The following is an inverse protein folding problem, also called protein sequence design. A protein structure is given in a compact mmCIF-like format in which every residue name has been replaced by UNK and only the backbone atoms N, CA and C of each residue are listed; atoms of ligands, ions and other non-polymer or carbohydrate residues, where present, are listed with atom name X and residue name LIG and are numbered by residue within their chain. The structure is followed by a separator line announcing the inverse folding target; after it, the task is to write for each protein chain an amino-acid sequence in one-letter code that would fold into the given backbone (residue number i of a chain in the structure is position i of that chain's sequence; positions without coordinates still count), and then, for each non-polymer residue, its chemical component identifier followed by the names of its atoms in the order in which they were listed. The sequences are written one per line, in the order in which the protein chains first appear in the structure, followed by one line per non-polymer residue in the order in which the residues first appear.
data_IF_793465737796
#
_entry.id   IF_793465737796
#
_cell.length_a   1.000
_cell.length_b   1.000
_cell.length_c   1.000
_cell.angle_alpha   90.00
_cell.angle_beta   90.00
_cell.angle_gamma   90.00
#
_symmetry.space_group_name_H-M   'P 1'
#
loop_
_entity.id
_entity.type
_entity.pdbx_description
1 polymer ?
#
# COMPACT_ATOMS: atom_id res chain seq x y z
N UNK A 1 5.57 2.22 3.93
CA UNK A 1 4.81 0.62 3.10
C UNK A 1 4.14 1.51 1.54
N UNK A 2 3.53 1.49 2.02
CA UNK A 2 1.83 2.11 1.14
C UNK A 2 2.61 2.80 -0.40
N UNK A 3 3.21 3.96 -0.07
CA UNK A 3 3.85 4.78 -1.30
C UNK A 3 4.94 3.89 -2.17
N UNK A 4 6.01 2.88 -1.31
CA UNK A 4 7.20 1.79 -1.90
C UNK A 4 6.05 1.21 -2.56
N UNK A 5 4.79 0.55 -2.58
CA UNK A 5 4.48 -0.17 -3.33
C UNK A 5 3.93 0.26 -4.32
N UNK A 6 3.03 1.56 -4.47
CA UNK A 6 2.25 2.31 -5.47
C UNK A 6 3.83 2.40 -6.68
N UNK A 7 5.15 2.79 -5.99
CA UNK A 7 6.32 3.06 -7.00
C UNK A 7 6.21 1.85 -7.93
N UNK A 8 6.58 0.46 -7.22
CA UNK A 8 6.41 -0.46 -7.66
C UNK A 8 6.00 -0.58 -9.03
N UNK A 9 4.72 -0.60 -8.63
CA UNK A 9 3.28 -0.74 -9.10
C UNK A 9 3.65 0.34 -10.64
N UNK A 10 3.57 1.47 -10.30
CA UNK A 10 4.13 2.52 -11.51
C UNK A 10 4.87 1.98 -12.71
N UNK A 11 5.95 1.45 -12.22
CA UNK A 11 7.01 1.00 -12.89
C UNK A 11 6.73 -0.11 -13.47
N UNK A 12 5.87 -1.24 -12.64
CA UNK A 12 5.47 -2.46 -13.45
C UNK A 12 4.31 -1.89 -14.62
N UNK A 13 3.46 -1.54 -14.10
CA UNK A 13 2.89 -0.80 -14.89
C UNK A 13 2.70 0.12 -16.40
N UNK A 14 3.98 1.35 -16.02
CA UNK A 14 4.72 1.61 -16.88
C UNK A 14 5.61 1.08 -17.98
N UNK A 15 6.04 -0.33 -17.38
CA UNK A 15 6.88 -0.66 -18.77
C UNK A 15 5.74 -1.72 -19.47
N UNK A 16 4.62 -2.12 -19.19
CA UNK A 16 3.28 -3.33 -19.62
C UNK A 16 2.78 -1.57 -20.50
N UNK A 17 2.89 -0.64 -20.46
CA UNK A 17 2.01 0.29 -21.08
C UNK A 17 2.61 0.86 -22.35
N UNK A 18 4.26 0.46 -22.28
CA UNK A 18 4.75 1.33 -23.40
C UNK A 18 3.99 1.11 -24.81
N UNK A 19 3.81 -0.50 -24.66
CA UNK A 19 2.79 -0.86 -26.28
C UNK A 19 1.17 -0.32 -25.77
N UNK A 20 0.56 0.66 -26.11
CA UNK A 20 -0.86 1.37 -25.48
C UNK A 20 -1.56 0.53 -26.65
N UNK A 21 -1.12 -0.21 -27.63
CA UNK A 21 -2.31 -0.95 -28.63
C UNK A 21 -2.71 -2.27 -28.13
N UNK A 22 -1.52 -2.85 -27.73
CA UNK A 22 -1.34 -4.36 -27.29
C UNK A 22 -1.44 -3.99 -25.60
N UNK A 23 -1.46 -3.15 -24.85
CA UNK A 23 -1.92 -2.86 -23.58
C UNK A 23 -3.72 -3.27 -23.47
N UNK A 24 -4.19 -1.99 -24.49
CA UNK A 24 -5.35 -1.81 -24.21
C UNK A 24 -6.31 -3.40 -25.21
N UNK A 25 -5.54 -3.77 -25.77
CA UNK A 25 -6.36 -4.98 -26.05
C UNK A 25 -6.15 -6.34 -25.39
N UNK A 26 -4.98 -6.89 -24.99
CA UNK A 26 -4.47 -8.03 -24.61
C UNK A 26 -4.17 -7.64 -22.57
N UNK A 27 -3.04 -6.69 -22.50
CA UNK A 27 -2.46 -6.87 -21.40
C UNK A 27 -3.10 -6.29 -20.21
N UNK A 28 -3.77 -5.42 -20.41
CA UNK A 28 -5.10 -4.59 -19.35
C UNK A 28 -5.76 -5.91 -18.76
N UNK A 29 -6.76 -6.89 -20.12
CA UNK A 29 -7.67 -7.50 -19.65
C UNK A 29 -6.58 -8.85 -18.83
N UNK A 30 -5.68 -8.99 -18.71
CA UNK A 30 -4.77 -10.21 -18.45
C UNK A 30 -4.41 -10.04 -17.20
N UNK A 31 -4.32 -8.59 -16.60
CA UNK A 31 -3.80 -8.35 -15.63
C UNK A 31 -5.26 -8.07 -14.49
N UNK A 32 -6.27 -7.56 -15.09
CA UNK A 32 -6.97 -7.61 -14.49
C UNK A 32 -7.59 -8.78 -14.09
N UNK A 33 -7.24 -9.74 -14.90
CA UNK A 33 -8.13 -11.49 -13.96
C UNK A 33 -7.25 -11.60 -13.34
N UNK A 34 -5.79 -11.52 -13.41
CA UNK A 34 -5.00 -11.99 -12.48
C UNK A 34 -4.74 -11.29 -11.12
N UNK A 35 -5.70 -10.12 -10.91
CA UNK A 35 -5.44 -9.14 -9.86
C UNK A 35 -7.13 -9.77 -9.28
N UNK A 36 -8.34 -10.06 -9.95
CA UNK A 36 -9.30 -11.11 -9.58
C UNK A 36 -8.97 -12.41 -9.11
N UNK A 37 -8.05 -13.18 -9.10
CA UNK A 37 -7.42 -14.31 -9.22
C UNK A 37 -7.11 -14.17 -7.74
N UNK A 38 -6.34 -13.46 -7.19
CA UNK A 38 -5.95 -12.78 -5.97
C UNK A 38 -6.82 -12.26 -4.99
N UNK A 39 -7.68 -12.39 -5.37
CA UNK A 39 -9.19 -11.68 -4.34
C UNK A 39 -9.30 -9.63 -4.17
N UNK A 40 -8.31 -9.15 -5.73
CA UNK A 40 -8.51 -8.05 -5.75
C UNK A 40 -9.41 -7.91 -6.74
N UNK A 41 -10.88 -8.03 -6.73
CA UNK A 41 -12.02 -8.43 -7.47
C UNK A 41 -12.70 -6.91 -7.92
N UNK A 42 -12.02 -6.09 -8.00
CA UNK A 42 -12.78 -4.43 -8.33
C UNK A 42 -11.58 -3.73 -8.32
N UNK A 43 -10.47 -4.55 -9.10
CA UNK A 43 -8.99 -3.48 -9.55
C UNK A 43 -9.39 -3.75 -10.83
N UNK A 44 -8.61 -2.27 -11.63
CA UNK A 44 -9.60 -1.82 -13.32
C UNK A 44 -8.53 -0.94 -13.35
N UNK A 45 -8.21 -0.80 -15.10
CA UNK A 45 -7.89 0.27 -15.67
C UNK A 45 -8.58 0.72 -16.32
N UNK A 46 -8.87 2.30 -16.35
CA UNK A 46 -9.08 2.91 -16.76
C UNK A 46 -8.50 4.71 -17.49
N UNK A 47 -9.09 5.56 -18.14
CA UNK A 47 -8.44 6.07 -19.00
C UNK A 47 -8.80 7.71 -17.65
N UNK A 48 -7.57 8.22 -18.38
CA UNK A 48 -7.44 9.29 -17.05
C UNK A 48 -8.34 10.93 -17.75
N UNK A 49 -9.23 11.12 -16.59
CA UNK A 49 -10.36 12.05 -17.28
C UNK A 49 -9.06 13.73 -17.65
N UNK A 50 -7.90 13.98 -17.19
CA UNK A 50 -7.02 14.78 -16.54
C UNK A 50 -5.74 15.37 -17.77
N UNK A 51 -5.59 14.18 -18.19
CA UNK A 51 -4.04 13.72 -19.08
C UNK A 51 -4.98 12.97 -20.47
N UNK A 52 -5.46 13.82 -21.08
CA UNK A 52 -5.47 13.08 -22.42
C UNK A 52 -4.64 12.21 -22.94
N UNK A 53 -4.83 11.04 -22.70
CA UNK A 53 -3.96 9.31 -23.07
C UNK A 53 -3.38 8.87 -22.27
N UNK A 54 -3.69 9.04 -20.83
CA UNK A 54 -2.83 8.74 -19.82
C UNK A 54 -3.95 7.51 -19.21
N UNK A 55 -3.41 6.37 -18.70
CA UNK A 55 -4.26 5.30 -17.88
C UNK A 55 -3.89 5.44 -16.40
N UNK A 56 -5.31 5.33 -15.68
CA UNK A 56 -4.45 4.83 -14.20
C UNK A 56 -5.44 3.41 -14.06
N UNK A 57 -5.35 3.24 -12.29
CA UNK A 57 -5.67 1.91 -11.97
C UNK A 57 -6.53 2.66 -11.10
N UNK A 58 -7.28 1.39 -10.33
CA UNK A 58 -7.81 1.34 -8.96
C UNK A 58 -6.81 1.49 -7.61
N UNK A 59 -7.09 2.58 -6.84
CA UNK A 59 -6.50 2.77 -5.96
C UNK A 59 -6.36 1.41 -4.87
N UNK A 60 -5.89 1.12 -4.40
CA UNK A 60 -5.37 -0.25 -3.32
C UNK A 60 -5.52 0.05 -1.80
N UNK A 61 -6.11 0.07 -0.94
CA UNK A 61 -6.16 -0.21 0.24
C UNK A 61 -4.85 -0.57 0.75
N UNK A 62 -3.80 -0.38 2.26
CA UNK A 62 -3.17 -1.31 2.64
C UNK A 62 -3.06 -2.75 2.74
N UNK A 63 -4.61 -3.31 2.97
CA UNK A 63 -4.68 -4.48 2.99
C UNK A 63 -4.33 -5.05 1.64
N UNK A 64 -4.94 -4.47 0.44
CA UNK A 64 -4.71 -5.19 -0.63
C UNK A 64 -3.74 -5.39 -1.40
N UNK A 65 -2.72 -3.97 -1.16
CA UNK A 65 -1.34 -3.82 -1.04
C UNK A 65 -0.55 -4.84 -0.94
N UNK A 66 -0.76 -5.74 0.46
CA UNK A 66 -0.38 -6.65 0.86
C UNK A 66 -0.69 -7.93 0.34
N UNK A 67 -1.94 -8.14 -0.35
CA UNK A 67 -2.35 -9.38 -1.30
C UNK A 67 -1.33 -9.51 -2.43
N UNK A 68 -1.88 -8.05 -2.98
CA UNK A 68 -0.67 -8.01 -4.45
C UNK A 68 0.53 -7.92 -4.12
N UNK A 69 1.36 -7.16 -3.48
CA UNK A 69 2.79 -7.76 -3.31
C UNK A 69 3.08 -9.51 -2.74
N UNK A 70 2.53 -9.86 -2.08
CA UNK A 70 2.72 -11.67 -1.56
C UNK A 70 2.14 -12.46 -3.02
N UNK A 71 0.80 -12.67 -3.63
CA UNK A 71 0.44 -12.84 -4.82
C UNK A 71 0.27 -12.60 -6.04
N UNK A 72 0.86 -11.38 -6.43
CA UNK A 72 1.08 -11.31 -8.02
C UNK A 72 2.21 -11.63 -8.39
N UNK A 73 1.84 -12.13 -9.25
CA UNK A 73 2.75 -13.07 -10.00
C UNK A 73 3.10 -12.42 -11.73
N UNK A 74 4.22 -11.66 -11.73
CA UNK A 74 5.00 -10.44 -12.38
C UNK A 74 5.62 -11.77 -13.64
N UNK A 75 5.73 -12.47 -13.72
CA UNK A 75 6.47 -13.62 -14.63
C UNK A 75 5.55 -13.91 -15.62
N UNK A 76 4.48 -13.17 -15.38
CA UNK A 76 3.13 -13.72 -16.14
C UNK A 76 3.26 -12.71 -17.54
N UNK A 77 3.95 -11.72 -16.97
CA UNK A 77 3.50 -10.53 -17.77
C UNK A 77 4.57 -10.00 -18.46
N UNK A 78 5.88 -10.47 -17.67
CA UNK A 78 7.15 -9.71 -18.62
C UNK A 78 8.10 -11.04 -18.48
N UNK A 79 8.47 -11.61 -19.30
CA UNK A 79 9.31 -12.42 -19.73
C UNK A 79 10.38 -12.36 -19.40
N UNK A 80 11.66 -13.42 -19.39
CA UNK A 80 12.72 -13.92 -19.38
C UNK A 80 13.53 -13.49 -17.62
N UNK A 81 14.64 -13.29 -17.93
CA UNK A 81 15.58 -12.58 -16.73
C UNK A 81 15.34 -11.94 -16.24
N UNK A 82 14.73 -10.61 -17.04
CA UNK A 82 14.12 -9.30 -16.46
C UNK A 82 12.74 -9.37 -15.37
N UNK A 83 11.96 -10.64 -16.15
CA UNK A 83 10.54 -10.66 -15.42
C UNK A 83 10.69 -11.01 -13.75
N UNK A 84 12.09 -12.19 -14.03
CA UNK A 84 12.70 -13.28 -12.56
C UNK A 84 13.20 -12.24 -11.69
N UNK A 85 13.83 -10.96 -12.38
CA UNK A 85 14.36 -10.20 -11.41
C UNK A 85 13.09 -9.20 -10.70
N UNK A 86 12.25 -8.75 -11.23
CA UNK A 86 11.35 -8.04 -10.97
C UNK A 86 10.30 -8.38 -9.78
N UNK A 87 9.86 -10.19 -10.05
CA UNK A 87 9.45 -10.62 -9.04
C UNK A 87 10.42 -10.62 -7.71
N UNK A 88 11.47 -10.97 -8.10
CA UNK A 88 12.51 -11.02 -6.57
C UNK A 88 12.24 -9.48 -5.93
N UNK A 89 13.01 -8.87 -6.28
CA UNK A 89 12.41 -7.21 -6.20
C UNK A 89 11.44 -7.70 -5.36
N UNK A 90 9.88 -7.74 -6.03
CA UNK A 90 8.99 -7.36 -5.09
C UNK A 90 8.46 -8.41 -3.57
N UNK A 91 9.08 -9.72 -4.18
CA UNK A 91 9.43 -10.60 -2.29
C UNK A 91 10.68 -10.05 -2.08
N UNK A 92 11.95 -9.63 -2.22
CA UNK A 92 12.57 -8.97 -1.16
C UNK A 92 11.95 -7.37 -0.51
N UNK A 93 11.31 -6.65 -1.33
CA UNK A 93 10.48 -5.61 -0.35
C UNK A 93 9.47 -6.14 0.60
N UNK A 94 9.28 -7.19 0.06
CA UNK A 94 8.15 -7.67 1.18
C UNK A 94 8.16 -8.75 2.25
N UNK A 95 9.29 -9.31 2.25
CA UNK A 95 10.21 -9.64 2.71
C UNK A 95 10.82 -8.79 4.40
N UNK A 96 11.47 -7.62 3.39
CA UNK A 96 11.90 -6.33 4.03
C UNK A 96 11.10 -6.00 4.65
N UNK A 97 9.98 -5.54 4.32
CA UNK A 97 8.45 -4.93 5.05
C UNK A 97 8.44 -6.41 6.23
N UNK A 98 7.79 -7.00 5.92
CA UNK A 98 7.17 -8.15 7.24
C UNK A 98 8.52 -8.05 8.25
N UNK A 99 9.64 -8.09 8.24
CA UNK A 99 10.51 -7.86 8.84
C UNK A 99 10.46 -6.60 10.12
N UNK A 100 9.90 -5.12 9.15
CA UNK A 100 9.49 -4.04 10.20
C UNK A 100 8.24 -4.28 11.20
N UNK A 101 7.70 -5.67 10.81
CA UNK A 101 6.71 -5.85 11.57
C UNK A 101 6.88 -6.62 13.67
N UNK A 102 8.05 -7.15 13.09
CA UNK A 102 8.32 -8.29 14.43
C UNK A 102 8.00 -7.09 15.56
N UNK A 103 8.13 -8.08 16.86
CA UNK A 103 7.85 -7.12 18.03
C UNK A 103 9.10 -7.11 19.05
N UNK A 104 10.50 -7.73 18.51
CA UNK A 104 11.79 -7.29 18.28
C UNK A 104 13.05 -7.99 17.27
N UNK A 105 13.71 -7.42 17.71
CA UNK A 105 14.94 -7.67 16.69
C UNK A 105 16.48 -7.41 17.66
N UNK A 106 17.25 -8.43 16.86
CA UNK A 106 18.65 -8.19 17.05
C UNK A 106 19.75 -7.53 16.68
N UNK A 107 20.84 -7.38 16.71
CA UNK A 107 21.93 -6.51 16.21
C UNK A 107 21.98 -7.11 14.40
N UNK A 108 21.99 -8.10 14.49
CA UNK A 108 22.73 -9.48 13.80
C UNK A 108 21.41 -9.48 12.76
N UNK A 109 20.32 -9.15 13.36
CA UNK A 109 19.37 -9.16 12.31
C UNK A 109 18.95 -7.72 11.30
N UNK A 110 19.03 -6.78 12.21
CA UNK A 110 19.42 -5.11 11.57
C UNK A 110 20.28 -4.96 10.69
N UNK A 111 21.27 -5.26 11.04
CA UNK A 111 22.89 -5.57 10.36
C UNK A 111 22.48 -6.29 9.09
N UNK A 112 21.76 -7.22 8.84
CA UNK A 112 21.10 -8.30 7.45
C UNK A 112 19.96 -7.44 6.94
N UNK A 113 19.03 -6.83 7.34
CA UNK A 113 18.36 -5.70 6.88
C UNK A 113 19.01 -4.68 6.44
N UNK A 114 19.76 -4.11 7.01
CA UNK A 114 20.37 -3.42 6.01
C UNK A 114 21.42 -3.40 5.07
N UNK A 115 21.94 -4.77 5.04
CA UNK A 115 22.61 -5.67 3.93
C UNK A 115 21.48 -5.65 2.65
N UNK A 116 20.17 -6.01 3.13
CA UNK A 116 19.11 -6.67 2.11
C UNK A 116 18.81 -5.43 1.37
N UNK A 117 18.48 -4.60 2.38
CA UNK A 117 17.72 -3.04 1.63
C UNK A 117 18.63 -2.38 0.81
N UNK A 118 19.99 -2.40 0.83
CA UNK A 118 20.64 -1.80 0.29
C UNK A 118 21.09 -3.24 -1.18
N UNK A 119 20.85 -3.83 -1.03
CA UNK A 119 20.70 -4.86 -1.95
C UNK A 119 19.62 -4.80 -3.05
N UNK A 120 18.29 -4.16 -2.31
CA UNK A 120 17.27 -4.12 -2.49
C UNK A 120 16.99 -3.00 -3.69
N UNK A 121 17.59 -2.23 -3.17
CA UNK A 121 17.20 -0.73 -4.28
C UNK A 121 18.85 -0.99 -5.51
N UNK A 122 20.04 -1.67 -5.05
CA UNK A 122 20.47 -1.71 -5.92
C UNK A 122 19.75 -2.26 -7.44
N UNK A 123 19.16 -3.73 -6.98
CA UNK A 123 18.19 -4.44 -7.92
C UNK A 123 17.59 -3.22 -8.05
N UNK A 124 16.64 -2.76 -7.56
CA UNK A 124 15.40 -1.57 -8.72
C UNK A 124 16.52 -0.96 -9.70
N UNK A 125 17.92 -0.90 -9.43
CA UNK A 125 18.47 0.55 -10.25
C UNK A 125 19.77 -0.38 -11.28
N UNK A 126 19.43 -1.47 -11.35
CA UNK A 126 20.02 -2.51 -12.22
C UNK A 126 20.00 -1.50 -13.52
N UNK A 127 20.90 -1.42 -14.16
CA UNK A 127 21.56 -0.46 -15.45
C UNK A 127 21.06 -1.61 -16.70
N UNK A 128 20.68 -0.88 -17.43
CA UNK A 128 20.86 -1.37 -18.88
C UNK A 128 21.93 -1.55 -19.65
N UNK A 129 22.42 -2.84 -19.76
CA UNK A 129 23.75 -3.46 -20.16
C UNK A 129 23.80 -3.53 -21.97
N UNK A 130 24.58 -2.69 -22.49
CA UNK A 130 24.91 -3.05 -23.85
C UNK A 130 24.34 -1.94 -24.37
N UNK A 131 25.21 -1.38 -25.72
CA UNK A 131 24.85 -0.08 -26.80
C UNK A 131 23.24 -0.30 -27.28
N UNK A 132 22.75 0.99 -27.03
CA UNK A 132 21.63 1.43 -27.25
C UNK A 132 21.35 0.45 -29.14
N UNK A 133 20.20 0.55 -29.22
CA UNK A 133 19.63 -0.87 -30.16
C UNK A 133 20.64 -1.11 -30.59
N UNK A 134 21.67 -2.12 -29.78
CA UNK A 134 22.14 -3.23 -30.27
C UNK A 134 21.84 -4.75 -29.91
N UNK A 135 21.72 -5.81 -30.69
CA UNK A 135 21.00 -6.96 -30.69
C UNK A 135 21.22 -7.61 -29.31
N UNK A 136 22.33 -7.55 -28.76
CA UNK A 136 22.93 -7.56 -27.09
C UNK A 136 22.66 -7.16 -26.34
N UNK A 137 21.47 -5.85 -26.51
CA UNK A 137 21.14 -5.05 -25.00
C UNK A 137 19.71 -5.79 -24.43
N UNK A 138 20.90 -5.78 -23.02
CA UNK A 138 19.61 -6.41 -22.15
C UNK A 138 19.05 -5.21 -21.51
N UNK A 139 18.24 -5.09 -20.98
CA UNK A 139 16.61 -4.12 -20.55
C UNK A 139 17.40 -4.01 -18.98
N UNK A 140 17.73 -3.59 -18.12
CA UNK A 140 17.46 -2.99 -16.64
C UNK A 140 16.27 -3.00 -16.36
N UNK A 141 16.23 -2.79 -14.90
CA UNK A 141 15.55 -2.76 -14.00
C UNK A 141 14.58 -1.55 -14.08
N UNK A 142 14.62 -0.40 -12.98
CA UNK A 142 14.11 1.09 -13.12
C UNK A 142 14.86 2.37 -13.09
N UNK A 143 14.17 3.15 -13.37
CA UNK A 143 15.44 4.15 -13.56
C UNK A 143 15.55 4.79 -11.78
N UNK A 144 17.30 5.25 -11.63
CA UNK A 144 17.65 5.74 -10.41
C UNK A 144 16.37 6.94 -9.85
N UNK A 145 16.10 7.91 -11.61
CA UNK A 145 15.18 8.91 -11.22
C UNK A 145 13.85 8.89 -10.50
N UNK A 146 13.33 7.55 -10.22
CA UNK A 146 12.06 6.66 -9.76
C UNK A 146 12.66 6.53 -8.31
N UNK A 147 13.22 6.61 -7.49
CA UNK A 147 13.58 6.80 -6.53
C UNK A 147 12.54 7.48 -5.40
N UNK A 148 11.64 7.42 -4.67
CA UNK A 148 10.88 8.26 -3.70
C UNK A 148 11.48 8.55 -2.46
N UNK A 149 12.02 9.60 -2.22
CA UNK A 149 12.03 9.94 -0.28
C UNK A 149 11.70 8.81 0.35
N UNK A 150 10.84 8.54 0.26
CA UNK A 150 10.22 7.01 0.92
C UNK A 150 11.07 5.73 1.01
N UNK A 151 11.48 5.36 -0.55
CA UNK A 151 12.53 4.84 -0.62
C UNK A 151 13.87 5.05 -0.06
N UNK A 152 14.73 6.04 0.14
CA UNK A 152 15.46 6.55 0.80
C UNK A 152 15.62 6.25 2.20
N UNK A 153 14.59 6.88 2.57
CA UNK A 153 14.16 6.53 4.18
C UNK A 153 14.20 4.95 4.23
N UNK A 154 13.54 4.47 3.87
CA UNK A 154 13.55 3.12 3.85
C UNK A 154 15.08 2.35 3.79
N UNK A 155 15.77 2.64 3.09
CA UNK A 155 17.28 1.96 2.68
C UNK A 155 17.91 2.50 3.80
N UNK A 156 18.17 3.70 4.03
CA UNK A 156 19.21 4.12 4.70
C UNK A 156 19.35 4.59 5.98
N UNK A 157 17.75 5.10 6.23
CA UNK A 157 17.64 5.50 7.78
C UNK A 157 16.44 4.74 8.85
N UNK A 158 15.83 3.55 7.86
CA UNK A 158 15.33 2.60 8.99
C UNK A 158 16.59 1.94 10.14
N UNK A 159 17.09 1.35 9.22
CA UNK A 159 18.14 0.59 10.08
C UNK A 159 18.91 1.35 11.25
N UNK A 160 19.04 2.55 11.16
CA UNK A 160 19.64 3.70 12.27
C UNK A 160 18.40 3.82 13.25
N UNK A 161 17.09 3.76 12.81
CA UNK A 161 15.81 4.03 13.72
C UNK A 161 15.59 2.53 14.52
N UNK A 162 15.90 1.66 13.38
CA UNK A 162 15.67 0.11 14.33
C UNK A 162 16.85 0.13 15.69
N UNK A 163 18.14 0.03 15.58
CA UNK A 163 19.03 0.02 16.51
C UNK A 163 18.88 1.09 17.58
N UNK A 164 18.26 2.86 17.34
CA UNK A 164 17.83 3.11 18.16
C UNK A 164 16.45 2.68 18.88
N UNK A 165 15.13 2.24 18.79
CA UNK A 165 14.32 1.06 19.12
C UNK A 165 14.68 0.29 19.76
N UNK A 166 15.45 -1.06 19.06
CA UNK A 166 15.99 -1.96 19.76
C UNK A 166 16.94 -1.45 21.33
N UNK A 167 17.62 -0.59 21.62
CA UNK A 167 18.05 -0.20 22.93
C UNK A 167 17.31 0.38 23.28
N UNK A 168 15.50 1.12 23.57
CA UNK A 168 14.86 1.53 23.65
C UNK A 168 13.68 0.14 24.62
N UNK A 169 13.84 -1.11 23.97
CA UNK A 169 13.16 -2.06 24.14
C UNK A 169 11.57 -1.78 23.20
N UNK A 170 11.67 -0.93 22.48
CA UNK A 170 10.65 -0.55 21.36
C UNK A 170 10.65 -0.96 19.76
N UNK A 171 9.61 -1.29 18.98
CA UNK A 171 9.76 -1.91 18.12
C UNK A 171 9.03 -0.75 16.85
N UNK A 172 8.95 -1.08 15.81
CA UNK A 172 8.19 0.02 14.69
C UNK A 172 6.94 -0.05 14.57
N UNK A 173 6.24 -1.04 14.83
CA UNK A 173 4.33 -1.05 14.59
C UNK A 173 4.23 0.16 16.24
N UNK A 174 4.65 0.54 16.86
CA UNK A 174 4.37 1.47 18.13
C UNK A 174 4.14 2.79 17.43
N UNK A 175 4.77 2.77 16.39
CA UNK A 175 5.19 4.43 15.84
C UNK A 175 4.05 4.32 14.46
N UNK A 176 3.33 3.41 14.39
CA UNK A 176 2.87 3.39 12.92
C UNK A 176 1.38 4.34 13.52
N UNK A 177 0.93 4.79 12.32
CA UNK A 177 -0.23 5.91 11.74
C UNK A 177 -1.33 5.25 11.83
N UNK A 178 -1.52 3.69 11.47
CA UNK A 178 -2.77 2.98 11.23
C UNK A 178 -3.88 3.20 12.15
N UNK A 179 -3.41 2.80 13.09
CA UNK A 179 -4.50 3.31 14.40
C UNK A 179 -5.28 4.69 14.14
N UNK A 180 -4.50 5.76 13.67
CA UNK A 180 -4.88 6.89 13.42
C UNK A 180 -6.70 7.19 12.53
N UNK A 181 -5.66 6.24 11.20
CA UNK A 181 -6.06 6.26 10.26
C UNK A 181 -7.38 5.23 10.30
N UNK A 182 -7.44 4.49 11.02
CA UNK A 182 -8.41 3.43 11.19
C UNK A 182 -9.98 4.28 12.20
N UNK A 183 -9.17 5.33 13.21
CA UNK A 183 -9.82 6.00 13.99
C UNK A 183 -10.69 6.85 13.18
N UNK A 184 -10.31 7.43 12.09
CA UNK A 184 -10.92 8.32 11.13
C UNK A 184 -11.27 8.08 10.50
N UNK A 185 -11.14 7.01 10.22
CA UNK A 185 -12.38 5.79 8.72
C UNK A 185 -13.86 6.03 9.69
N UNK A 186 -13.75 4.94 11.06
CA UNK A 186 -14.82 4.98 11.86
C UNK A 186 -15.32 6.22 12.44
N UNK A 187 -14.96 7.14 12.56
CA UNK A 187 -15.51 8.68 12.43
C UNK A 187 -16.38 8.68 11.70
N UNK A 188 -15.69 9.06 10.19
CA UNK A 188 -16.15 9.47 8.87
C UNK A 188 -17.47 8.30 8.92
N UNK A 189 -17.53 6.99 9.17
CA UNK A 189 -18.48 6.18 8.76
C UNK A 189 -19.71 6.10 9.74
N UNK A 190 -19.40 6.93 10.98
CA UNK A 190 -20.07 6.83 11.85
C UNK A 190 -20.95 7.91 11.95
N UNK A 191 -20.35 9.14 11.66
CA UNK A 191 -21.03 10.91 11.94
C UNK A 191 -21.06 11.42 10.54
N UNK A 192 -20.70 10.48 9.07
CA UNK A 192 -20.85 11.32 7.98
C UNK A 192 -21.11 10.49 6.31
N UNK A 193 -21.26 8.68 7.31
CA UNK A 193 -21.49 7.51 6.00
C UNK A 193 -22.65 7.50 5.74
N UNK A 194 -23.48 7.81 6.75
CA UNK A 194 -24.65 7.89 6.30
C UNK A 194 -25.54 9.13 5.85
N UNK A 195 -25.44 9.18 4.93
CA UNK A 195 -26.13 10.12 3.63
C UNK A 195 -27.09 10.69 4.54
N UNK A 196 -27.90 11.35 5.41
CA UNK A 196 -28.48 12.68 5.33
C UNK A 196 -28.88 13.14 4.20
N UNK A 197 -29.14 12.50 2.73
CA UNK A 197 -29.48 12.86 1.35
C UNK A 197 -30.76 13.33 1.25
N UNK A 198 -31.49 13.57 2.78
CA UNK A 198 -32.81 14.06 3.01
C UNK A 198 -33.15 15.17 3.79
N UNK A 199 -31.68 15.66 4.34
CA UNK A 199 -31.90 16.33 5.61
C UNK A 199 -32.10 16.04 6.52
N UNK A 200 -30.85 14.93 7.35
CA UNK A 200 -31.43 14.69 8.79
C UNK A 200 -31.95 15.74 9.87
N UNK A 201 -32.99 16.21 9.85
CA UNK A 201 -33.24 16.62 11.07
C UNK A 201 -32.87 16.31 12.64
N UNK A 202 -31.80 16.50 13.09
CA UNK A 202 -30.76 16.71 13.93
C UNK A 202 -31.81 17.16 15.16
N UNK A 203 -33.13 16.35 15.70
CA UNK A 203 -33.56 17.09 17.07
C UNK A 203 -33.00 17.72 18.03
N UNK A 204 -31.37 17.96 17.90
CA UNK A 204 -30.42 18.45 18.73
C UNK A 204 -30.26 19.04 17.68
N UNK A 205 -29.53 20.35 17.92
CA UNK A 205 -29.30 21.81 17.31
C UNK A 205 -27.50 21.20 17.70
N UNK A 206 -27.03 20.38 17.65
CA UNK A 206 -25.56 20.01 18.10
C UNK A 206 -24.88 19.56 16.74
N UNK A 207 -23.34 20.52 17.65
CA UNK A 207 -22.66 20.17 15.69
C UNK A 207 -21.99 18.71 15.51
N UNK A 208 -21.45 18.25 14.55
CA UNK A 208 -20.64 17.04 14.46
C UNK A 208 -19.69 16.67 14.99
N UNK A 209 -18.39 17.87 15.61
CA UNK A 209 -17.61 17.70 16.58
C UNK A 209 -18.46 17.21 18.28
N UNK A 210 -19.80 18.15 18.37
CA UNK A 210 -20.35 17.80 20.13
C UNK A 210 -20.73 16.19 20.08
N UNK A 211 -21.14 15.71 18.76
CA UNK A 211 -21.60 14.37 18.76
C UNK A 211 -20.34 13.32 18.68
N UNK A 212 -19.36 13.41 17.91
CA UNK A 212 -17.95 12.80 18.32
C UNK A 212 -17.36 12.55 19.39
N UNK A 213 -17.28 14.09 20.05
CA UNK A 213 -17.26 14.52 21.89
C UNK A 213 -17.75 13.22 22.82
N UNK A 214 -19.17 13.72 22.57
CA UNK A 214 -19.77 13.32 23.64
C UNK A 214 -20.23 11.58 23.20
N UNK A 215 -19.95 10.88 22.05
CA UNK A 215 -19.46 9.54 21.83
C UNK A 215 -18.45 9.02 22.50
N UNK A 216 -17.05 9.52 22.00
CA UNK A 216 -15.81 9.63 22.70
C UNK A 216 -15.56 9.13 24.11
N UNK A 217 -16.44 10.31 24.64
CA UNK A 217 -16.52 10.49 25.98
C UNK A 217 -17.01 9.34 26.80
N UNK A 218 -17.95 9.01 26.13
CA UNK A 218 -19.09 7.56 26.57
C UNK A 218 -18.36 6.49 26.18
N UNK A 219 -17.77 6.35 25.33
CA UNK A 219 -17.00 4.89 25.54
C UNK A 219 -15.90 5.07 26.09
N UNK A 220 -15.17 6.17 26.88
CA UNK A 220 -14.03 6.23 27.83
C UNK A 220 -14.85 5.93 28.94
N UNK A 221 -16.38 6.51 29.60
CA UNK A 221 -16.53 6.48 30.87
C UNK A 221 -17.15 4.43 30.55
N UNK A 222 -17.61 4.16 30.06
CA UNK A 222 -17.81 2.56 29.64
C UNK A 222 -16.37 1.85 30.08
N UNK A 223 -15.16 2.39 29.33
CA UNK A 223 -14.18 1.34 29.81
C UNK A 223 -13.53 1.71 31.01
N UNK A 224 -13.30 2.79 31.90
CA UNK A 224 -13.18 2.87 32.88
C UNK A 224 -13.68 2.49 33.97
N UNK A 225 -15.47 2.09 34.08
CA UNK A 225 -16.29 1.83 34.44
C UNK A 225 -16.43 0.36 34.52
N UNK A 226 -15.83 -0.43 33.77
CA UNK A 226 -16.40 -1.85 33.30
C UNK A 226 -17.69 -2.08 33.12
N UNK A 227 -18.67 -1.63 32.18
CA UNK A 227 -19.26 -1.45 31.99
C UNK A 227 -19.80 -1.75 30.79
N UNK A 228 -20.77 -2.96 30.54
CA UNK A 228 -21.14 -3.89 29.28
C UNK A 228 -21.19 -2.90 28.22
N UNK A 229 -20.56 -2.97 27.42
CA UNK A 229 -20.73 -2.11 25.84
C UNK A 229 -22.11 -2.75 25.19
N UNK A 230 -23.02 -1.85 25.73
CA UNK A 230 -24.22 -1.71 24.67
C UNK A 230 -24.14 -0.95 23.27
N UNK A 231 -23.11 -1.39 22.10
CA UNK A 231 -23.46 -1.17 20.84
C UNK A 231 -24.56 -1.01 20.29
N UNK A 232 -25.68 -0.67 20.44
CA UNK A 232 -26.57 0.01 19.59
C UNK A 232 -26.45 -0.46 17.93
N UNK A 233 -25.62 -1.31 17.12
CA UNK A 233 -25.44 -0.80 15.83
C UNK A 233 -26.68 -0.45 15.44
N UNK A 234 -26.95 0.82 14.50
CA UNK A 234 -27.91 1.12 14.00
C UNK A 234 -27.71 -0.22 12.57
N UNK A 235 -28.04 -1.08 12.60
CA UNK A 235 -28.12 -2.54 11.17
C UNK A 235 -29.15 -1.60 10.49
N UNK A 236 -28.44 -0.58 10.16
CA UNK A 236 -29.54 -0.24 8.51
C UNK A 236 -29.93 -1.39 7.60
N UNK A 237 -30.98 -2.14 8.02
CA UNK A 237 -31.51 -2.87 6.74
C UNK A 237 -31.72 -2.51 5.91
N UNK A 238 -31.38 -3.44 4.59
CA UNK A 238 -32.00 -2.06 3.33
C UNK A 238 -33.11 -2.56 3.12
N UNK A 239 -34.07 -1.18 3.03
CA UNK A 239 -35.62 -1.75 2.94
C UNK A 239 -35.68 -2.18 1.25
N UNK A 240 -36.94 -3.20 0.88
CA UNK A 240 -36.88 -4.06 0.38
C UNK A 240 -37.42 -2.70 -1.47
#
# INVERSE_FOLDING_TARGET
MLRITDVLMGCLFGDLMIDLNEFKKVTKILIEKEMQRIGLTHFQFFESKSKGKSWDWTSLTGPDKLIMLQHFDVTKFIAGDRGKKISLLWKEFFNLYQFLRKDSFSDSEINSFEINAKNWIKLFCEPTIGKSNSINQRRGMFNPTDITPYMHIFVFHIPEFLRKLQHKGLNMRQFSTSSIEKKNHLHVKLFFGGTTMGGGNNSNDNSVLHDILSFENRQLYYLMNDTSRCIKQRIIRPNP
#
